data_IF_176477131520
#
_entry.id   IF_176477131520
#
_cell.length_a   1.000
_cell.length_b   1.000
_cell.length_c   1.000
_cell.angle_alpha   90.00
_cell.angle_beta   90.00
_cell.angle_gamma   90.00
#
_symmetry.space_group_name_H-M   'P 1'
#
loop_
_entity.id
_entity.type
_entity.pdbx_description
1 polymer ?
#
# COMPACT_ATOMS: atom_id res chain seq x y z
N UNK A 1 32.08 -21.03 29.14
CA UNK A 1 31.11 -19.96 29.95
C UNK A 1 31.40 -18.57 28.66
N UNK A 2 32.73 -18.26 29.10
CA UNK A 2 33.03 -16.79 28.46
C UNK A 2 32.90 -16.35 27.20
N UNK A 3 33.12 -17.72 26.02
CA UNK A 3 33.03 -17.53 25.15
C UNK A 3 31.45 -17.50 24.21
N UNK A 4 30.56 -18.49 24.27
CA UNK A 4 29.39 -18.31 24.28
C UNK A 4 28.58 -16.76 24.88
N UNK A 5 28.97 -16.50 25.95
CA UNK A 5 28.83 -14.97 26.69
C UNK A 5 28.77 -14.15 25.30
N UNK A 6 30.23 -13.94 25.19
CA UNK A 6 30.71 -13.10 24.19
C UNK A 6 30.32 -13.31 22.49
N UNK A 7 30.12 -14.35 22.14
CA UNK A 7 29.54 -14.59 20.92
C UNK A 7 27.92 -13.91 21.16
N UNK A 8 27.18 -14.17 21.96
CA UNK A 8 25.50 -13.81 22.57
C UNK A 8 25.86 -12.04 22.46
N UNK A 9 27.19 -11.54 22.85
CA UNK A 9 27.11 -9.73 22.80
C UNK A 9 26.97 -9.14 21.95
N UNK A 10 28.27 -9.90 21.04
CA UNK A 10 28.90 -9.43 19.32
C UNK A 10 27.91 -9.61 18.10
N UNK A 11 26.84 -9.74 18.35
CA UNK A 11 26.06 -10.34 17.36
C UNK A 11 26.23 -10.43 15.70
N UNK A 12 27.97 -11.29 16.16
CA UNK A 12 28.39 -12.05 15.05
C UNK A 12 28.19 -13.69 15.35
N UNK A 13 27.07 -13.99 15.87
CA UNK A 13 26.63 -14.76 16.23
C UNK A 13 26.06 -15.83 15.22
N UNK A 14 26.30 -16.76 14.86
CA UNK A 14 26.04 -17.84 14.11
C UNK A 14 24.46 -17.59 14.02
N UNK A 15 24.12 -17.54 12.83
CA UNK A 15 22.26 -17.52 12.96
C UNK A 15 21.62 -18.74 13.41
N UNK A 16 22.08 -19.67 13.44
CA UNK A 16 21.35 -21.00 13.90
C UNK A 16 21.74 -20.94 15.34
N UNK A 17 22.46 -20.33 15.72
CA UNK A 17 22.85 -20.13 17.72
C UNK A 17 21.50 -19.70 18.43
N UNK A 18 20.84 -18.72 18.06
CA UNK A 18 19.84 -18.75 18.84
C UNK A 18 18.69 -19.55 18.67
N UNK A 19 18.51 -19.97 17.19
CA UNK A 19 17.86 -21.09 17.48
C UNK A 19 17.88 -22.16 18.01
N UNK A 20 18.81 -22.60 18.45
CA UNK A 20 19.26 -23.20 19.52
C UNK A 20 18.91 -23.39 21.21
N UNK A 21 19.22 -21.74 21.48
CA UNK A 21 18.27 -21.86 22.63
C UNK A 21 17.15 -21.68 23.15
N UNK A 22 16.11 -22.11 21.84
CA UNK A 22 14.87 -22.48 22.14
C UNK A 22 14.11 -21.08 22.54
N UNK A 23 14.38 -20.05 22.26
CA UNK A 23 13.74 -18.72 21.71
C UNK A 23 12.46 -19.12 21.04
N UNK A 24 10.98 -18.74 21.29
CA UNK A 24 10.07 -18.75 20.37
C UNK A 24 9.78 -17.24 20.10
N UNK A 25 8.74 -17.24 19.13
CA UNK A 25 8.46 -15.86 18.88
C UNK A 25 7.34 -15.50 19.70
N UNK A 26 6.70 -16.32 20.43
CA UNK A 26 6.12 -15.81 22.11
C UNK A 26 6.53 -15.71 22.72
N UNK A 27 8.20 -15.89 23.47
CA UNK A 27 8.96 -15.41 23.93
C UNK A 27 9.19 -14.08 24.68
N UNK A 28 8.60 -13.06 23.48
CA UNK A 28 9.29 -12.23 23.03
C UNK A 28 8.00 -10.94 23.18
N UNK A 29 8.04 -10.49 24.22
CA UNK A 29 7.09 -9.79 24.84
C UNK A 29 5.06 -9.98 24.22
N UNK A 30 5.20 -11.35 24.54
CA UNK A 30 3.84 -12.03 24.18
C UNK A 30 3.50 -11.81 23.04
N UNK A 31 4.51 -11.46 21.74
CA UNK A 31 3.97 -11.08 20.61
C UNK A 31 4.48 -12.66 19.76
N UNK A 32 3.32 -12.36 18.42
CA UNK A 32 4.30 -13.08 17.62
C UNK A 32 5.08 -12.73 16.43
N UNK A 33 6.51 -13.10 16.07
CA UNK A 33 7.35 -12.75 15.34
C UNK A 33 7.48 -13.67 14.23
N UNK A 34 7.45 -13.00 13.14
CA UNK A 34 8.00 -13.84 11.79
C UNK A 34 9.39 -15.03 12.23
N UNK A 35 8.96 -16.58 11.67
CA UNK A 35 10.59 -17.34 11.64
C UNK A 35 11.46 -16.49 11.37
N UNK A 36 12.55 -17.25 12.16
CA UNK A 36 13.99 -16.74 11.67
C UNK A 36 13.99 -15.09 12.28
N UNK A 37 13.76 -14.60 12.87
CA UNK A 37 13.65 -13.35 13.44
C UNK A 37 13.56 -13.13 15.20
N UNK A 38 13.92 -14.54 15.67
CA UNK A 38 14.18 -14.51 17.32
C UNK A 38 15.00 -14.44 17.41
N UNK A 39 15.93 -13.83 17.06
CA UNK A 39 17.71 -13.62 17.62
C UNK A 39 18.17 -12.44 17.43
N UNK A 40 17.59 -10.97 17.43
CA UNK A 40 17.88 -9.98 17.37
C UNK A 40 17.91 -9.51 18.62
N UNK A 41 18.33 -9.81 20.08
CA UNK A 41 18.49 -9.47 21.19
C UNK A 41 18.78 -7.68 20.74
N UNK A 42 19.51 -7.03 19.67
CA UNK A 42 19.73 -6.26 19.77
C UNK A 42 18.68 -5.06 19.44
N UNK A 43 17.55 -5.16 18.83
CA UNK A 43 16.28 -4.69 17.99
C UNK A 43 15.23 -4.21 19.76
N UNK A 44 15.33 -3.13 19.29
CA UNK A 44 14.50 -2.23 20.53
C UNK A 44 13.19 -2.56 20.35
N UNK A 45 12.77 -2.70 21.71
CA UNK A 45 11.33 -3.70 21.96
C UNK A 45 10.17 -3.26 21.12
N UNK A 46 10.13 -1.92 20.66
CA UNK A 46 9.37 -1.16 19.95
C UNK A 46 9.58 -1.89 18.32
N UNK A 47 11.00 -1.35 18.07
CA UNK A 47 10.96 -2.21 16.23
C UNK A 47 10.05 -3.86 16.30
N UNK A 48 10.53 -4.54 17.34
CA UNK A 48 10.44 -6.29 17.65
C UNK A 48 8.65 -6.31 17.40
N UNK A 49 7.62 -5.06 18.14
CA UNK A 49 6.25 -5.15 17.86
C UNK A 49 5.85 -4.67 16.44
N UNK A 50 6.80 -4.03 16.04
CA UNK A 50 6.45 -3.49 14.16
C UNK A 50 6.32 -4.93 13.77
N UNK A 51 7.46 -5.75 13.68
CA UNK A 51 7.35 -7.10 13.33
C UNK A 51 6.41 -8.17 13.63
N UNK A 52 5.26 -8.34 14.33
CA UNK A 52 4.96 -9.11 15.21
C UNK A 52 3.72 -9.43 14.22
N UNK A 53 3.30 -10.81 13.74
CA UNK A 53 1.71 -11.08 13.76
C UNK A 53 0.44 -9.91 14.06
N UNK A 54 0.00 -10.00 13.36
CA UNK A 54 -1.71 -9.68 13.23
C UNK A 54 -2.33 -10.69 14.24
N UNK A 55 -2.99 -10.26 15.46
CA UNK A 55 -3.29 -11.27 16.14
C UNK A 55 -4.75 -11.77 15.63
N UNK A 56 -4.89 -13.01 15.43
CA UNK A 56 -6.55 -13.22 14.55
C UNK A 56 -7.35 -12.82 15.51
N UNK A 57 -7.64 -12.83 16.61
CA UNK A 57 -8.71 -12.40 17.58
C UNK A 57 -9.14 -10.69 17.88
N UNK A 58 -8.26 -9.83 17.05
CA UNK A 58 -8.17 -8.45 16.66
C UNK A 58 -8.69 -8.18 15.34
N UNK A 59 -9.24 -9.41 14.28
CA UNK A 59 -9.82 -8.68 13.51
C UNK A 59 -11.53 -8.30 13.75
N UNK A 60 -11.79 -7.33 13.27
CA UNK A 60 -13.52 -6.64 13.41
C UNK A 60 -14.57 -6.68 12.56
N UNK A 61 -13.79 -7.55 11.01
CA UNK A 61 -14.86 -7.37 9.61
C UNK A 61 -13.91 -8.46 9.40
N UNK A 62 -14.86 -9.16 8.44
CA UNK A 62 -14.44 -10.12 7.32
C UNK A 62 -15.18 -9.96 6.05
N UNK A 63 -14.41 -9.47 5.11
CA UNK A 63 -14.88 -9.17 3.74
C UNK A 63 -15.46 -10.53 3.26
N UNK A 64 -16.28 -10.06 2.40
CA UNK A 64 -16.86 -10.87 1.20
C UNK A 64 -15.79 -11.57 0.41
N UNK A 65 -15.36 -13.18 0.19
CA UNK A 65 -14.55 -13.50 -0.70
C UNK A 65 -14.06 -12.85 -2.53
N UNK A 66 -15.14 -12.18 -2.65
CA UNK A 66 -15.37 -11.40 -3.89
C UNK A 66 -15.02 -9.92 -3.83
N UNK A 67 -15.15 -8.97 -2.38
CA UNK A 67 -14.89 -8.26 -2.00
C UNK A 67 -13.53 -7.36 -3.07
N UNK A 68 -13.90 -6.37 -3.32
CA UNK A 68 -13.00 -5.62 -4.45
C UNK A 68 -12.79 -4.24 -3.31
N UNK A 69 -11.36 -4.15 -3.60
CA UNK A 69 -10.48 -2.70 -3.37
C UNK A 69 -10.59 -1.53 -4.26
N UNK A 70 -10.04 -0.32 -3.80
CA UNK A 70 -10.06 0.65 -4.62
C UNK A 70 -11.69 0.96 -4.96
N UNK A 71 -12.41 0.95 -4.12
CA UNK A 71 -13.99 1.23 -4.28
C UNK A 71 -14.25 2.62 -3.89
N UNK A 72 -14.18 3.76 -4.95
CA UNK A 72 -14.65 4.95 -4.98
C UNK A 72 -15.17 5.82 -3.81
N UNK A 73 -14.76 6.38 -2.86
CA UNK A 73 -15.83 6.91 -1.51
C UNK A 73 -16.17 8.04 -1.87
N UNK A 74 -17.55 8.13 -1.89
CA UNK A 74 -18.45 9.58 -2.02
C UNK A 74 -17.90 10.30 -1.24
N UNK A 75 -17.93 11.67 -1.36
CA UNK A 75 -17.61 12.65 -0.27
C UNK A 75 -19.50 13.00 -0.20
N UNK A 76 -19.81 13.92 1.29
CA UNK A 76 -20.97 14.87 1.57
C UNK A 76 -20.40 15.91 1.40
N UNK A 77 -20.97 16.49 0.77
CA UNK A 77 -21.09 17.98 0.94
C UNK A 77 -21.74 19.00 1.56
N UNK A 78 -21.14 19.80 2.43
CA UNK A 78 -21.96 20.36 3.05
C UNK A 78 -20.94 22.07 3.26
N UNK A 79 -21.51 23.09 2.65
CA UNK A 79 -21.10 23.91 2.63
C UNK A 79 -20.18 24.72 1.56
N UNK A 80 -19.82 23.81 0.55
CA UNK A 80 -19.07 23.62 -0.64
C UNK A 80 -18.12 22.82 -0.23
N UNK A 81 -17.82 22.17 0.94
CA UNK A 81 -16.64 21.01 1.38
C UNK A 81 -16.77 19.67 1.26
N UNK A 82 -15.63 19.48 0.65
CA UNK A 82 -16.21 17.69 0.01
C UNK A 82 -15.71 16.83 1.80
N UNK A 83 -16.58 16.13 2.40
CA UNK A 83 -16.52 15.87 3.48
C UNK A 83 -16.30 13.73 3.71
N UNK A 84 -15.15 13.79 3.54
CA UNK A 84 -14.91 12.11 3.40
C UNK A 84 -14.69 11.48 4.99
N UNK A 85 -15.80 10.77 5.21
CA UNK A 85 -14.94 9.87 6.37
C UNK A 85 -14.03 8.24 5.77
N UNK A 86 -13.33 8.29 6.90
CA UNK A 86 -12.49 7.24 6.77
C UNK A 86 -11.77 6.44 8.18
N UNK A 87 -12.02 5.17 8.74
CA UNK A 87 -11.81 4.51 9.56
C UNK A 87 -10.78 3.40 9.33
N UNK A 88 -10.10 3.35 10.32
CA UNK A 88 -8.92 2.49 9.95
C UNK A 88 -9.43 0.88 10.75
N UNK A 89 -9.36 0.05 10.10
CA UNK A 89 -9.40 -0.97 11.02
C UNK A 89 -8.64 -2.81 10.85
N UNK A 90 -8.85 -3.68 11.49
CA UNK A 90 -8.41 -5.21 11.31
C UNK A 90 -9.35 -6.32 10.48
N UNK A 91 -9.03 -6.56 9.02
CA UNK A 91 -9.98 -7.23 8.35
C UNK A 91 -9.56 -8.61 7.85
N UNK A 92 -10.23 -9.29 7.67
CA UNK A 92 -9.69 -10.68 6.90
C UNK A 92 -10.48 -10.31 5.62
N UNK A 93 -9.01 -10.30 4.75
CA UNK A 93 -9.25 -9.91 3.89
C UNK A 93 -8.73 -11.35 2.62
N UNK A 94 -9.92 -11.77 1.28
CA UNK A 94 -8.84 -12.76 0.74
C UNK A 94 -8.42 -12.26 -0.61
N UNK A 95 -7.06 -12.64 -0.56
CA UNK A 95 -6.11 -12.05 -1.89
C UNK A 95 -6.05 -13.49 -2.83
N UNK A 96 -5.97 -14.64 -2.65
CA UNK A 96 -6.84 -15.61 -3.43
C UNK A 96 -8.51 -15.92 -3.16
N UNK A 97 -9.16 -16.36 -3.51
CA UNK A 97 -10.38 -17.65 -3.37
C UNK A 97 -10.06 -18.49 -1.90
N UNK A 98 -8.76 -18.99 -1.58
CA UNK A 98 -8.67 -19.50 -0.35
C UNK A 98 -7.41 -19.43 0.06
N UNK A 99 -6.98 -18.04 0.18
CA UNK A 99 -5.87 -17.39 0.53
C UNK A 99 -6.14 -16.11 0.92
N UNK A 100 -6.52 -15.90 2.55
CA UNK A 100 -6.52 -14.69 3.08
C UNK A 100 -5.59 -14.19 4.15
N UNK A 101 -5.48 -12.97 4.20
CA UNK A 101 -4.49 -12.13 4.76
C UNK A 101 -5.51 -11.39 6.08
N UNK A 102 -4.84 -11.34 7.15
CA UNK A 102 -5.43 -9.86 8.35
C UNK A 102 -4.79 -9.22 7.97
N UNK A 103 -5.72 -8.51 7.61
CA UNK A 103 -4.85 -6.87 7.17
C UNK A 103 -5.75 -5.60 8.28
N UNK A 104 -4.59 -4.84 8.11
CA UNK A 104 -5.23 -3.40 8.42
C UNK A 104 -5.68 -2.49 6.81
N UNK A 105 -7.02 -2.64 7.19
CA UNK A 105 -7.47 -1.61 6.18
C UNK A 105 -8.54 -0.01 6.15
N UNK A 106 -8.91 0.80 5.38
CA UNK A 106 -9.04 1.86 5.63
C UNK A 106 -10.58 1.26 4.96
N UNK A 107 -12.00 1.62 5.74
CA UNK A 107 -13.33 1.54 5.26
C UNK A 107 -13.17 -0.22 4.59
N UNK A 108 -13.49 -0.96 5.55
CA UNK A 108 -12.97 -2.70 5.48
C UNK A 108 -12.54 -2.97 3.93
N UNK A 109 -11.56 -2.10 3.47
CA UNK A 109 -11.00 -2.45 1.73
C UNK A 109 -9.71 -2.85 2.01
N UNK A 110 -8.80 -3.43 1.22
CA UNK A 110 -7.49 -3.47 0.72
C UNK A 110 -7.18 -3.90 -0.80
N UNK A 111 -6.83 -2.64 -1.54
CA UNK A 111 -6.55 -0.80 -0.98
C UNK A 111 -7.79 -0.49 -0.18
N UNK A 112 -6.92 0.38 0.40
CA UNK A 112 -8.53 1.26 1.42
C UNK A 112 -9.06 2.16 -0.19
N UNK A 113 -10.37 2.96 -0.10
CA UNK A 113 -11.33 3.43 -0.87
C UNK A 113 -10.43 4.46 -1.65
N UNK A 114 -10.64 4.53 -2.75
CA UNK A 114 -9.96 5.56 -3.61
C UNK A 114 -11.11 7.24 -3.52
N UNK A 115 -10.21 8.24 -3.42
CA UNK A 115 -10.33 9.09 -2.87
C UNK A 115 -10.60 9.91 -4.05
N UNK A 116 -11.58 11.02 -4.83
CA UNK A 116 -11.28 11.46 -5.79
C UNK A 116 -11.91 13.21 -5.48
N UNK A 117 -10.68 13.57 -6.01
CA UNK A 117 -11.11 15.46 -5.96
C UNK A 117 -10.78 15.94 -7.38
N UNK A 118 -11.34 17.11 -6.66
CA UNK A 118 -10.41 17.75 -8.04
C UNK A 118 -10.09 19.55 -7.38
N UNK A 119 -8.80 20.07 -8.26
CA UNK A 119 -7.68 20.96 -7.82
C UNK A 119 -8.44 22.21 -7.73
N UNK A 120 -8.51 22.75 -6.51
CA UNK A 120 -9.43 23.73 -5.56
C UNK A 120 -10.39 23.13 -4.85
N UNK A 121 -10.94 21.98 -4.52
CA UNK A 121 -11.46 21.46 -4.15
C UNK A 121 -11.03 22.05 -2.40
N UNK A 122 -11.91 22.53 -1.40
CA UNK A 122 -11.82 22.03 -0.04
C UNK A 122 -12.11 21.30 0.63
N UNK A 123 -11.25 20.20 1.35
CA UNK A 123 -11.82 18.75 1.96
C UNK A 123 -11.15 18.54 3.16
N UNK A 124 -12.41 17.96 3.66
CA UNK A 124 -12.38 17.71 5.16
C UNK A 124 -12.13 16.15 5.45
N UNK A 125 -11.31 15.24 5.75
CA UNK A 125 -10.92 13.79 6.06
C UNK A 125 -11.54 13.65 7.34
N UNK A 126 -12.46 13.23 8.01
CA UNK A 126 -12.69 12.82 9.16
C UNK A 126 -11.74 11.59 9.66
N UNK A 127 -11.17 11.11 10.18
CA UNK A 127 -10.45 10.03 10.49
C UNK A 127 -10.64 9.28 11.70
N UNK A 128 -11.01 8.10 11.75
CA UNK A 128 -11.23 7.38 13.40
C UNK A 128 -10.65 5.92 12.88
N UNK A 129 -9.42 5.87 14.45
CA UNK A 129 -8.76 4.84 14.18
C UNK A 129 -9.41 3.67 15.15
N UNK A 130 -9.48 2.52 14.72
CA UNK A 130 -10.19 1.06 15.23
C UNK A 130 -9.23 0.11 15.30
N UNK A 131 -7.70 0.81 15.24
CA UNK A 131 -7.01 -0.37 15.59
C UNK A 131 -6.46 -0.28 16.86
N UNK A 132 -6.01 -1.01 17.39
CA UNK A 132 -5.16 -1.64 18.44
C UNK A 132 -4.07 -0.81 19.01
N UNK A 133 -3.55 -0.09 17.99
CA UNK A 133 -2.23 0.47 18.28
C UNK A 133 -2.97 1.97 17.48
N UNK A 134 -1.74 2.98 17.87
CA UNK A 134 -1.46 4.31 17.13
C UNK A 134 -1.72 4.29 15.48
N UNK A 135 -2.04 5.56 14.81
CA UNK A 135 -1.55 5.77 13.79
C UNK A 135 -1.97 6.89 13.56
N UNK A 136 -1.91 6.95 11.96
CA UNK A 136 -1.90 9.01 11.15
C UNK A 136 -2.05 8.53 9.79
N UNK A 137 -2.59 9.57 8.88
CA UNK A 137 -2.50 9.44 7.57
C UNK A 137 -1.35 10.41 6.84
N UNK A 138 -1.18 10.04 6.61
CA UNK A 138 -0.12 11.01 5.30
C UNK A 138 -0.57 11.05 3.98
N UNK A 139 -0.60 12.16 3.11
CA UNK A 139 -1.09 12.49 1.63
C UNK A 139 0.09 12.70 1.07
N UNK A 140 0.35 11.49 0.68
CA UNK A 140 1.57 11.29 0.02
C UNK A 140 1.47 12.21 -1.39
N UNK A 141 3.07 13.17 -1.07
CA UNK A 141 3.16 13.58 -2.43
C UNK A 141 2.45 15.06 -2.39
N UNK A 142 1.17 14.90 -1.81
CA UNK A 142 0.22 16.68 -1.69
C UNK A 142 1.25 17.70 -0.92
N UNK A 143 0.87 19.08 -1.39
CA UNK A 143 1.06 20.29 -0.63
C UNK A 143 0.10 20.46 0.40
N UNK A 144 0.29 20.52 1.49
CA UNK A 144 -0.50 20.39 2.20
C UNK A 144 0.09 21.16 3.33
N UNK A 145 -1.38 21.72 4.14
CA UNK A 145 -0.18 22.74 5.61
C UNK A 145 0.32 21.38 6.91
N UNK A 146 1.18 22.13 7.47
CA UNK A 146 2.38 21.15 7.98
C UNK A 146 1.66 19.94 8.90
N UNK A 147 0.28 20.61 9.80
CA UNK A 147 0.09 20.41 11.05
C UNK A 147 -1.30 18.58 9.98
N UNK A 148 -1.42 19.20 8.77
CA UNK A 148 -1.91 18.31 8.03
C UNK A 148 -1.56 16.93 6.84
N UNK A 149 0.56 17.11 7.21
CA UNK A 149 0.40 16.15 6.50
C UNK A 149 0.90 14.44 7.07
N UNK A 150 0.46 14.77 8.02
CA UNK A 150 0.62 13.15 8.99
C UNK A 150 1.71 12.69 9.57
N UNK A 151 2.94 12.88 9.58
CA UNK A 151 4.17 12.28 9.88
C UNK A 151 3.91 12.47 11.66
N UNK A 152 3.77 11.22 12.49
CA UNK A 152 3.91 10.60 14.04
C UNK A 152 5.06 11.70 14.41
N UNK A 153 4.21 12.09 15.44
CA UNK A 153 5.29 13.02 16.88
C UNK A 153 6.40 14.08 15.55
N UNK A 154 5.83 14.03 14.64
CA UNK A 154 6.66 15.59 13.54
C UNK A 154 5.54 16.40 13.55
N UNK A 155 4.48 16.27 12.58
CA UNK A 155 3.40 17.57 12.51
C UNK A 155 1.83 17.38 13.30
N UNK A 156 2.08 15.99 13.48
CA UNK A 156 0.83 15.96 14.78
C UNK A 156 1.18 14.40 15.68
N UNK A 157 0.05 14.55 16.84
CA UNK A 157 0.71 13.47 17.59
C UNK A 157 0.07 12.19 17.19
N UNK A 158 0.67 11.35 17.10
CA UNK A 158 -0.39 10.16 16.80
C UNK A 158 -1.68 9.73 17.11
N UNK A 159 -3.00 9.59 16.37
CA UNK A 159 -3.86 9.06 16.99
C UNK A 159 -4.23 7.79 17.54
N UNK A 160 -4.69 7.58 19.10
CA UNK A 160 -4.46 6.49 19.91
C UNK A 160 -5.90 5.80 19.13
N UNK A 161 -5.64 4.35 19.48
CA UNK A 161 -6.93 3.28 19.55
C UNK A 161 -7.78 4.18 19.79
N UNK A 162 -9.35 4.17 19.16
CA UNK A 162 -10.83 4.79 19.44
C UNK A 162 -10.51 6.48 19.16
N UNK A 163 -9.39 6.89 19.35
CA UNK A 163 -9.36 8.49 18.67
C UNK A 163 -9.87 9.02 17.19
N UNK A 164 -9.89 9.70 17.19
CA UNK A 164 -9.54 10.63 16.01
C UNK A 164 -9.40 11.64 15.62
N UNK A 165 -9.20 12.09 14.32
CA UNK A 165 -8.50 13.35 13.72
C UNK A 165 -9.04 13.80 12.31
N UNK A 166 -9.38 15.44 12.61
CA UNK A 166 -9.75 15.71 11.44
C UNK A 166 -8.46 16.37 10.42
N UNK A 167 -8.52 15.76 9.20
CA UNK A 167 -7.15 16.62 8.28
C UNK A 167 -8.26 17.81 7.20
N UNK A 168 -8.32 18.49 7.15
CA UNK A 168 -8.94 19.65 6.69
C UNK A 168 -7.93 20.64 5.98
N UNK A 169 -7.75 20.93 4.47
CA UNK A 169 -7.33 21.42 3.25
C UNK A 169 -7.85 21.64 1.86
N UNK A 170 -7.39 22.52 1.37
CA UNK A 170 -7.80 23.16 0.15
C UNK A 170 -6.61 22.01 -1.07
N UNK A 171 -7.09 21.61 -1.90
CA UNK A 171 -6.11 20.84 -2.94
C UNK A 171 -5.62 21.58 -3.70
N UNK A 172 -4.56 22.01 -4.15
CA UNK A 172 -3.40 22.80 -4.67
C UNK A 172 -2.97 22.37 -6.24
N UNK A 173 -3.16 21.05 -6.24
CA UNK A 173 -2.48 20.24 -7.49
C UNK A 173 -3.50 19.09 -7.66
N UNK A 174 -3.32 18.99 -9.15
CA UNK A 174 -3.73 17.76 -9.64
C UNK A 174 -2.90 16.74 -10.23
N UNK A 175 -3.29 15.22 -10.37
CA UNK A 175 -2.67 14.23 -10.60
C UNK A 175 -2.59 12.64 -10.35
N UNK A 176 -1.88 11.56 -9.93
CA UNK A 176 -2.17 10.21 -9.29
C UNK A 176 -1.38 10.18 -7.83
N UNK A 177 -2.07 10.77 -6.88
CA UNK A 177 -1.27 10.50 -4.74
C UNK A 177 -1.85 8.99 -4.67
N UNK A 178 -1.64 9.21 -3.59
CA UNK A 178 -2.38 7.79 -2.32
C UNK A 178 -1.86 8.80 -0.98
N UNK A 179 -2.66 7.56 -0.39
CA UNK A 179 -2.50 7.85 1.08
C UNK A 179 -2.59 6.74 1.79
N UNK A 180 -1.30 6.80 2.95
CA UNK A 180 -1.08 5.76 3.73
C UNK A 180 -0.97 5.89 5.30
N UNK A 181 -0.80 5.18 6.18
CA UNK A 181 -0.48 5.59 7.40
C UNK A 181 1.07 5.91 7.59
N UNK A 182 1.55 7.32 8.70
CA UNK A 182 2.62 7.37 9.05
C UNK A 182 2.94 7.57 10.63
N UNK A 183 2.62 6.80 11.23
CA UNK A 183 2.89 5.75 12.50
C UNK A 183 3.11 4.69 12.36
N UNK A 184 4.38 4.36 12.51
CA UNK A 184 4.95 2.66 12.48
C UNK A 184 4.58 2.19 11.03
N UNK A 185 5.06 3.15 9.98
CA UNK A 185 4.43 2.52 7.91
C UNK A 185 5.35 1.17 7.28
N UNK A 186 5.93 1.16 8.04
CA UNK A 186 6.74 -0.55 7.55
C UNK A 186 6.21 -1.59 8.21
N UNK A 187 5.26 -1.50 9.35
CA UNK A 187 4.03 -2.47 9.89
C UNK A 187 3.20 -1.98 9.03
N UNK A 188 2.26 -0.94 8.96
CA UNK A 188 0.89 -0.06 8.68
C UNK A 188 0.78 -0.28 7.42
N UNK A 189 1.64 0.12 6.58
CA UNK A 189 1.70 0.49 5.21
C UNK A 189 1.67 -0.92 4.65
N UNK A 190 2.76 -1.71 5.39
CA UNK A 190 3.08 -3.30 4.96
C UNK A 190 1.85 -4.45 5.00
N UNK A 191 0.84 -3.99 5.88
CA UNK A 191 -0.06 -4.71 6.14
C UNK A 191 -1.62 -4.28 5.89
N UNK A 192 -1.62 -3.14 5.25
CA UNK A 192 -3.14 -2.84 3.79
C UNK A 192 -3.21 -1.20 4.17
N UNK A 193 -2.39 -0.65 5.29
CA UNK A 193 -3.11 1.01 5.40
C UNK A 193 -2.81 1.97 4.28
N UNK A 194 -3.36 1.83 3.10
CA UNK A 194 -2.93 2.58 2.18
C UNK A 194 -4.14 2.51 0.69
N UNK A 195 -4.23 3.55 0.15
CA UNK A 195 -5.25 4.14 -1.18
C UNK A 195 -5.30 4.99 -1.99
N UNK A 196 -5.50 5.26 -2.58
CA UNK A 196 -5.41 5.95 -4.00
C UNK A 196 -6.17 6.81 -3.80
N UNK A 197 -5.35 8.10 -4.29
CA UNK A 197 -5.75 9.68 -4.52
C UNK A 197 -5.83 10.12 -5.60
N UNK A 198 -6.71 10.62 -6.37
CA UNK A 198 -6.82 10.99 -7.78
C UNK A 198 -7.69 12.33 -7.86
N UNK A 199 -6.27 13.53 -8.06
CA UNK A 199 -6.87 14.69 -8.41
C UNK A 199 -7.39 15.03 -9.62
N UNK A 200 -8.22 15.18 -10.07
CA UNK A 200 -8.60 15.93 -11.70
C UNK A 200 -8.17 17.50 -11.89
N UNK A 201 -7.75 17.99 -12.71
CA UNK A 201 -6.92 19.31 -13.10
C UNK A 201 -8.26 20.40 -12.98
N UNK A 202 -8.07 21.26 -12.68
CA UNK A 202 -9.60 22.21 -12.60
C UNK A 202 -9.49 23.20 -13.79
N UNK A 203 -9.11 22.76 -14.55
CA UNK A 203 -9.35 22.72 -16.14
C UNK A 203 -9.44 21.32 -16.60
N UNK A 204 -10.24 20.83 -17.15
CA UNK A 204 -10.79 19.33 -17.71
C UNK A 204 -9.50 19.23 -18.93
N UNK A 205 -9.22 20.65 -19.45
CA UNK A 205 -8.33 20.53 -20.85
C UNK A 205 -7.09 19.79 -20.50
N UNK A 206 -6.66 19.54 -19.45
CA UNK A 206 -5.29 19.86 -18.93
C UNK A 206 -4.94 18.05 -18.62
N UNK A 207 -5.68 17.50 -18.53
CA UNK A 207 -5.77 16.10 -18.18
C UNK A 207 -6.16 15.50 -19.29
N UNK A 208 -4.79 14.61 -19.80
CA UNK A 208 -4.41 13.24 -20.38
C UNK A 208 -5.65 12.86 -20.86
N UNK A 209 -6.00 12.56 -21.76
CA UNK A 209 -7.45 11.73 -21.60
C UNK A 209 -7.27 9.57 -22.20
N UNK A 210 -8.20 9.43 -21.91
CA UNK A 210 -8.07 8.16 -22.39
C UNK A 210 -9.54 7.70 -22.43
N UNK A 211 -9.68 6.34 -22.88
CA UNK A 211 -11.07 6.10 -23.01
C UNK A 211 -11.67 5.13 -21.40
N UNK A 212 -10.50 4.62 -21.33
CA UNK A 212 -10.63 3.98 -20.01
C UNK A 212 -9.34 4.38 -19.01
N UNK A 213 -9.13 4.34 -17.77
CA UNK A 213 -8.72 4.78 -16.40
C UNK A 213 -8.85 3.64 -15.56
N UNK A 214 -7.71 2.96 -15.13
CA UNK A 214 -7.53 2.04 -14.06
C UNK A 214 -6.28 2.26 -13.28
N UNK A 215 -6.72 2.34 -12.47
CA UNK A 215 -5.56 2.34 -10.72
C UNK A 215 -5.02 1.16 -10.64
N UNK A 216 -3.64 1.23 -10.54
CA UNK A 216 -2.70 -0.27 -10.26
C UNK A 216 -1.88 -0.07 -8.87
N UNK A 217 -2.85 -0.83 -7.39
CA UNK A 217 -1.75 -0.46 -6.30
C UNK A 217 -0.79 -1.45 -5.81
N UNK A 218 0.12 -1.58 -6.41
CA UNK A 218 0.83 -2.39 -5.80
C UNK A 218 1.20 -2.81 -4.43
N UNK A 219 1.12 -3.97 -4.16
CA UNK A 219 1.35 -5.01 -2.13
C UNK A 219 2.04 -5.73 -2.33
N UNK A 220 2.81 -5.94 -1.23
CA UNK A 220 3.55 -7.08 -0.64
C UNK A 220 2.88 -7.89 0.18
N UNK A 221 2.56 -9.43 0.85
CA UNK A 221 2.64 -9.70 2.12
C UNK A 221 3.30 -11.23 2.31
N UNK A 222 3.66 -11.10 3.86
CA UNK A 222 3.97 -12.12 4.23
C UNK A 222 3.19 -12.95 4.94
N UNK A 223 2.77 -14.52 4.46
CA UNK A 223 1.69 -15.00 5.32
C UNK A 223 2.75 -16.29 5.62
N UNK A 224 2.53 -16.77 6.92
CA UNK A 224 3.31 -18.11 7.37
C UNK A 224 2.41 -18.32 8.13
N UNK A 225 2.26 -20.07 8.62
CA UNK A 225 2.03 -20.39 10.19
C UNK A 225 0.42 -19.99 10.39
N UNK A 226 -0.53 -19.73 8.92
CA UNK A 226 -1.89 -19.25 9.32
C UNK A 226 -2.06 -17.55 9.70
N UNK A 227 -0.82 -17.00 10.00
CA UNK A 227 -0.53 -15.93 10.33
C UNK A 227 -0.25 -14.66 9.32
N UNK A 228 -0.66 -13.94 9.46
CA UNK A 228 -0.29 -12.21 8.32
C UNK A 228 0.75 -11.46 9.16
N UNK A 229 2.03 -11.30 8.49
CA UNK A 229 2.92 -10.68 9.40
C UNK A 229 3.62 -9.30 8.23
N UNK A 230 3.64 -8.33 8.85
CA UNK A 230 4.25 -7.01 7.74
C UNK A 230 5.98 -7.60 6.97
N UNK A 231 5.73 -7.55 6.12
CA UNK A 231 6.15 -8.19 4.59
C UNK A 231 7.76 -6.61 4.70
N UNK A 232 8.94 -7.77 4.99
CA UNK A 232 10.01 -5.99 4.98
C UNK A 232 11.29 -7.50 4.35
N UNK A 233 12.34 -6.06 3.69
CA UNK A 233 13.76 -6.80 3.02
C UNK A 233 14.62 -6.96 3.89
N UNK A 234 14.34 -8.14 4.38
CA UNK A 234 15.14 -8.86 5.58
C UNK A 234 14.64 -10.31 5.47
N UNK A 235 15.68 -11.25 6.48
CA UNK A 235 16.04 -12.61 6.27
C UNK A 235 14.31 -12.77 7.84
N UNK A 236 13.61 -13.95 7.13
CA UNK A 236 12.37 -13.98 7.71
C UNK A 236 11.09 -13.13 7.68
N UNK A 237 11.43 -11.97 6.99
CA UNK A 237 10.38 -11.40 6.78
C UNK A 237 10.30 -11.01 5.14
N UNK A 238 10.77 -11.37 4.71
CA UNK A 238 10.64 -11.36 2.67
C UNK A 238 9.02 -11.50 2.26
N UNK A 239 8.35 -10.93 1.59
CA UNK A 239 6.81 -11.17 1.23
C UNK A 239 6.99 -12.56 0.75
N UNK A 240 5.70 -13.30 0.24
CA UNK A 240 5.41 -14.52 -0.25
C UNK A 240 4.39 -14.71 -1.08
N UNK A 241 3.18 -13.61 -1.55
CA UNK A 241 2.23 -12.59 -1.84
C UNK A 241 2.39 -11.87 -2.55
N UNK A 242 1.86 -11.62 -3.90
CA UNK A 242 2.10 -10.24 -4.59
C UNK A 242 1.11 -9.93 -5.01
N UNK A 243 0.48 -8.49 -4.79
CA UNK A 243 -0.99 -8.19 -5.17
C UNK A 243 -0.99 -6.69 -6.21
N UNK A 244 -1.99 -6.87 -6.84
CA UNK A 244 -2.39 -5.93 -7.91
C UNK A 244 -3.75 -5.41 -7.34
N UNK A 245 -4.30 -3.84 -6.64
CA UNK A 245 -5.44 -4.16 -6.01
C UNK A 245 -6.08 -4.80 -4.59
N UNK A 246 -5.41 -4.97 -4.15
CA UNK A 246 -5.40 -6.19 -3.37
C UNK A 246 -6.04 -7.75 -3.14
N UNK A 247 -5.99 -8.16 -4.49
CA UNK A 247 -5.41 -8.99 -4.89
C UNK A 247 -4.36 -10.37 -6.14
N UNK A 248 -4.45 -11.23 -5.66
CA UNK A 248 -3.10 -11.82 -6.65
C UNK A 248 -3.38 -12.30 -7.76
N UNK A 249 -3.06 -12.56 -8.86
CA UNK A 249 -3.30 -13.45 -9.77
C UNK A 249 -3.65 -15.30 -9.64
N UNK A 250 -4.87 -15.97 -10.00
CA UNK A 250 -5.65 -15.15 -10.86
C UNK A 250 -6.50 -14.53 -10.55
N UNK A 251 -6.47 -14.15 -9.32
CA UNK A 251 -7.58 -12.88 -8.82
C UNK A 251 -7.45 -11.46 -9.08
N UNK A 252 -6.68 -11.16 -9.91
CA UNK A 252 -7.00 -10.12 -10.41
C UNK A 252 -8.15 -9.34 -11.70
N UNK A 253 -8.13 -8.11 -11.73
CA UNK A 253 -9.09 -7.75 -12.62
C UNK A 253 -8.43 -7.98 -14.11
N UNK A 254 -9.70 -8.34 -14.94
CA UNK A 254 -9.56 -8.34 -16.45
C UNK A 254 -10.08 -7.39 -16.86
N UNK A 255 -9.52 -6.26 -17.44
CA UNK A 255 -10.59 -5.06 -18.33
C UNK A 255 -10.74 -5.23 -19.70
N UNK A 256 -12.12 -5.22 -20.46
CA UNK A 256 -12.47 -5.63 -20.90
C UNK A 256 -12.25 -4.17 -22.31
N UNK A 257 -11.18 -4.60 -23.55
CA UNK A 257 -11.17 -3.35 -24.13
C UNK A 257 -11.70 -3.57 -26.31
N UNK A 258 -12.18 -2.75 -26.22
CA UNK A 258 -12.10 -3.01 -27.90
C UNK A 258 -10.84 -2.28 -28.87
N UNK A 259 -10.28 -3.61 -29.78
CA UNK A 259 -9.58 -2.29 -30.94
C UNK A 259 -8.96 -1.40 -31.39
N UNK A 260 -8.48 -0.30 -30.98
CA UNK A 260 -8.24 1.12 -30.97
C UNK A 260 -8.43 1.96 -30.27
N UNK A 261 -9.03 1.03 -28.51
CA UNK A 261 -9.18 1.84 -27.85
C UNK A 261 -8.11 2.02 -26.57
N UNK A 262 -8.00 3.28 -25.82
CA UNK A 262 -7.01 3.15 -25.01
C UNK A 262 -6.94 2.97 -23.73
N UNK A 263 -6.21 2.97 -22.81
CA UNK A 263 -6.97 2.84 -20.97
C UNK A 263 -5.12 4.10 -20.57
N UNK A 264 -5.72 4.71 -19.54
CA UNK A 264 -4.68 5.52 -19.15
C UNK A 264 -4.55 4.54 -17.79
N UNK A 265 -3.56 3.90 -17.31
CA UNK A 265 -3.07 3.17 -16.60
C UNK A 265 -2.46 4.01 -15.64
N UNK A 266 -2.75 3.68 -14.50
CA UNK A 266 -1.71 4.25 -13.49
C UNK A 266 -1.04 3.71 -11.82
N UNK A 267 -0.16 3.34 -12.22
CA UNK A 267 0.77 2.74 -11.37
C UNK A 267 0.62 3.69 -10.11
N UNK A 268 0.58 2.70 -8.88
CA UNK A 268 1.24 3.38 -7.70
C UNK A 268 1.49 1.81 -6.71
N UNK A 269 3.06 2.53 -6.75
CA UNK A 269 3.77 2.10 -5.72
C UNK A 269 3.18 1.89 -4.18
N UNK A 270 2.28 1.60 -3.74
CA UNK A 270 2.08 1.33 -2.26
C UNK A 270 2.56 0.30 -1.24
N UNK A 271 3.84 -0.52 -2.15
CA UNK A 271 4.18 -1.23 -1.11
C UNK A 271 5.82 -0.80 -0.60
N UNK A 272 6.20 -1.58 0.28
CA UNK A 272 7.15 -0.79 0.77
C UNK A 272 8.70 -1.18 0.89
N UNK A 273 8.43 -2.53 -0.22
CA UNK A 273 10.12 -3.17 -0.49
C UNK A 273 10.98 -3.34 -1.50
N UNK A 274 9.85 -4.04 -2.70
CA UNK A 274 10.33 -4.01 -3.69
C UNK A 274 10.28 -2.71 -4.73
N UNK A 275 10.96 -2.76 -6.14
CA UNK A 275 10.97 -1.83 -6.67
C UNK A 275 10.45 -3.34 -7.93
N UNK A 276 8.91 -2.59 -8.68
CA UNK A 276 8.09 -3.50 -9.28
C UNK A 276 8.98 -3.36 -10.75
N UNK A 277 9.42 -3.71 -11.64
CA UNK A 277 9.46 -3.48 -13.51
C UNK A 277 7.74 -3.74 -13.72
N UNK A 278 6.96 -2.46 -14.20
CA UNK A 278 5.48 -3.26 -14.15
C UNK A 278 5.86 -2.96 -16.21
N UNK A 279 5.69 -4.00 -16.83
CA UNK A 279 5.54 -4.14 -18.03
C UNK A 279 4.08 -4.78 -18.61
N UNK A 280 3.46 -4.18 -19.77
CA UNK A 280 2.67 -4.32 -20.58
C UNK A 280 2.52 -4.71 -22.41
N UNK A 281 1.96 -6.02 -21.90
CA UNK A 281 2.56 -6.48 -23.74
C UNK A 281 1.34 -6.23 -24.46
N UNK A 282 1.88 -6.62 -25.95
CA UNK A 282 1.13 -5.55 -26.95
C UNK A 282 1.48 -4.57 -27.31
N UNK A 283 2.99 -3.97 -27.34
CA UNK A 283 3.70 -2.89 -27.87
C UNK A 283 3.56 -1.86 -27.09
N UNK A 284 4.61 -0.66 -27.14
CA UNK A 284 4.84 0.17 -26.01
C UNK A 284 3.20 1.62 -25.52
N UNK A 285 3.44 2.03 -24.18
CA UNK A 285 2.64 2.60 -23.91
C UNK A 285 3.54 4.16 -24.11
N UNK A 286 2.86 5.00 -23.92
CA UNK A 286 3.26 6.32 -23.48
C UNK A 286 3.15 6.94 -21.99
N UNK A 287 4.73 7.06 -21.59
CA UNK A 287 4.48 7.43 -20.00
C UNK A 287 4.27 9.03 -20.52
N UNK A 288 2.78 9.29 -19.45
CA UNK A 288 2.17 10.71 -19.72
C UNK A 288 2.38 11.45 -18.44
N UNK A 289 2.46 11.16 -17.30
CA UNK A 289 2.84 11.55 -15.73
C UNK A 289 3.57 11.12 -15.12
N UNK A 290 4.35 11.21 -13.80
CA UNK A 290 5.50 10.73 -13.44
C UNK A 290 4.93 11.52 -11.58
N UNK A 291 4.99 10.68 -10.63
CA UNK A 291 5.11 11.61 -9.21
C UNK A 291 3.46 12.47 -9.12
N UNK A 292 2.70 12.12 -9.73
CA UNK A 292 1.58 12.92 -10.11
C UNK A 292 1.86 14.39 -10.82
N UNK A 293 2.86 14.73 -11.30
CA UNK A 293 2.87 15.71 -12.40
C UNK A 293 2.70 15.01 -13.72
N UNK A 294 1.83 16.01 -14.73
CA UNK A 294 2.05 15.70 -15.82
C UNK A 294 2.87 16.29 -16.55
N UNK A 295 3.21 15.24 -17.38
CA UNK A 295 4.32 15.65 -18.67
C UNK A 295 4.28 16.38 -19.46
N UNK A 296 4.68 17.78 -20.04
CA UNK A 296 4.32 18.26 -21.20
C UNK A 296 4.88 17.40 -22.60
N UNK A 297 4.32 17.41 -23.53
CA UNK A 297 3.71 16.54 -25.07
C UNK A 297 5.51 15.97 -25.16
N UNK A 298 6.30 17.19 -25.33
CA UNK A 298 7.88 16.97 -25.53
C UNK A 298 8.54 16.00 -24.84
N UNK A 299 8.23 16.14 -23.38
CA UNK A 299 8.73 14.97 -22.43
C UNK A 299 8.41 14.01 -22.24
N UNK A 300 7.38 13.56 -22.63
CA UNK A 300 6.69 12.13 -22.63
C UNK A 300 7.45 11.07 -23.44
N UNK A 301 7.23 10.11 -23.02
CA UNK A 301 8.25 9.10 -24.21
C UNK A 301 7.58 7.81 -24.38
N UNK A 302 7.89 6.41 -25.13
CA UNK A 302 7.53 5.25 -25.01
C UNK A 302 8.43 4.55 -24.37
N UNK A 303 7.61 3.67 -23.56
CA UNK A 303 8.29 2.74 -23.08
C UNK A 303 7.21 1.12 -23.05
N UNK A 304 7.65 0.18 -22.51
CA UNK A 304 7.10 -1.06 -22.16
C UNK A 304 7.18 -1.40 -21.04
N UNK A 305 7.83 -1.12 -20.42
CA UNK A 305 8.33 -1.31 -18.59
C UNK A 305 8.57 0.09 -17.97
N UNK A 306 8.04 0.14 -17.00
CA UNK A 306 8.50 0.85 -16.26
C UNK A 306 8.54 0.80 -14.31
N UNK A 307 10.06 0.88 -13.90
CA UNK A 307 9.98 0.55 -12.63
C UNK A 307 9.33 1.62 -11.31
N UNK A 308 8.52 0.90 -10.88
CA UNK A 308 7.68 1.38 -9.88
C UNK A 308 8.19 1.08 -8.52
N UNK A 309 9.18 2.05 -7.88
CA UNK A 309 9.31 1.80 -6.54
C UNK A 309 8.26 2.12 -5.45
N UNK A 310 8.20 1.77 -4.25
CA UNK A 310 7.53 2.59 -3.13
C UNK A 310 7.49 3.88 -3.17
N UNK A 311 6.33 4.32 -2.60
CA UNK A 311 5.91 5.83 -3.25
C UNK A 311 6.34 6.17 -4.71
N UNK A 312 6.49 5.50 -5.59
CA UNK A 312 6.70 6.27 -7.37
C UNK A 312 5.42 5.57 -7.64
N UNK A 313 4.66 6.75 -8.53
CA UNK A 313 3.80 6.53 -9.34
C UNK A 313 4.08 7.15 -11.13
N UNK A 314 3.43 6.10 -12.10
CA UNK A 314 3.09 6.54 -13.20
C UNK A 314 2.06 6.50 -13.91
N UNK A 315 1.46 7.53 -14.70
CA UNK A 315 0.67 7.53 -15.20
C UNK A 315 1.01 6.87 -16.86
N UNK A 316 0.54 6.05 -17.93
CA UNK A 316 0.69 5.56 -18.35
C UNK A 316 -0.18 5.12 -19.29
N UNK A 317 -0.04 5.72 -21.17
CA UNK A 317 -1.48 5.78 -22.27
C UNK A 317 -0.80 4.70 -23.12
N UNK A 318 -1.78 3.50 -23.17
CA UNK A 318 -1.22 1.94 -23.71
C UNK A 318 -2.54 1.86 -24.44
N UNK A 319 -2.54 1.76 -25.88
CA UNK A 319 -3.62 1.33 -27.16
C UNK A 319 -3.90 -0.08 -26.95
N UNK A 320 -4.99 -0.73 -27.37
CA UNK A 320 -5.34 -1.88 -27.81
C UNK A 320 -5.15 -2.39 -29.36
N UNK A 321 -4.14 -2.54 -29.71
CA UNK A 321 -3.57 -2.67 -31.39
C UNK A 321 -4.21 -3.71 -31.82
N UNK A 322 -4.25 -4.68 -31.65
CA UNK A 322 -4.67 -6.26 -31.44
C UNK A 322 -5.79 -7.31 -30.79
N UNK A 323 -6.76 -7.48 -31.31
CA UNK A 323 -7.64 -8.96 -30.20
C UNK A 323 -6.35 -9.70 -29.58
N UNK A 324 -7.26 -9.79 -28.77
CA UNK A 324 -6.34 -10.95 -27.66
C UNK A 324 -6.32 -10.83 -25.88
N UNK A 325 -5.70 -11.21 -25.59
CA UNK A 325 -5.34 -11.14 -24.31
C UNK A 325 -3.77 -10.69 -23.83
N UNK A 326 -4.16 -9.40 -23.44
CA UNK A 326 -2.72 -8.71 -23.07
C UNK A 326 -2.32 -8.90 -21.92
N UNK A 327 -0.82 -9.10 -21.01
CA UNK A 327 -1.26 -8.99 -19.99
C UNK A 327 -0.60 -7.79 -19.27
N UNK A 328 -0.43 -7.23 -18.22
CA UNK A 328 0.16 -6.33 -17.34
C UNK A 328 0.35 -7.12 -15.96
N UNK A 329 1.91 -7.06 -16.16
CA UNK A 329 2.67 -7.68 -14.89
C UNK A 329 3.82 -7.27 -14.49
N UNK A 330 3.98 -7.52 -13.45
CA UNK A 330 5.45 -7.06 -13.08
C UNK A 330 6.71 -8.03 -13.74
N UNK A 331 7.74 -7.60 -13.64
CA UNK A 331 9.01 -8.65 -14.97
C UNK A 331 9.54 -9.40 -13.71
N UNK A 332 9.31 -9.33 -12.73
CA UNK A 332 10.62 -10.36 -12.01
C UNK A 332 9.47 -11.60 -11.32
N UNK A 333 9.98 -12.26 -12.24
CA UNK A 333 9.29 -13.85 -12.22
C UNK A 333 8.29 -14.30 -11.15
N UNK A 334 9.64 -14.41 -10.20
CA UNK A 334 8.71 -14.88 -8.68
C UNK A 334 7.45 -13.61 -8.15
N UNK A 335 7.36 -12.62 -8.29
CA UNK A 335 6.43 -11.72 -8.05
C UNK A 335 4.76 -12.14 -8.75
N UNK A 336 5.07 -13.31 -10.00
CA UNK A 336 3.72 -13.50 -10.45
C UNK A 336 3.36 -15.08 -10.14
N UNK A 337 4.34 -15.52 -9.42
CA UNK A 337 4.06 -16.80 -8.77
C UNK A 337 3.65 -16.96 -7.87
N UNK A 338 2.45 -16.46 -7.19
CA UNK A 338 2.01 -16.52 -6.22
C UNK A 338 1.62 -18.22 -5.86
#
# INVERSE_FOLDING_TARGET
>A
AGVTSFLLISGMVVPGFSVNLGLSARDVDASIMPPGMINTFDLPGEAMKDMAAVKPRQVTYIAPRDAKGDQVLQPRIENGVKIFDIEASIIRWNILPDVAVDAYAYNHQVPGPRLQMTEGDHVRINFHNNLPESTTVHWHGLIVPNEMDGPAKITQDPVPPGGSYTYEFTVGQSGTYFYHSHDHPDRQQALGLYGALLIAPKDPSAEVKADLDYTIQLQEWLKREWLTYPAMLMEGALPNYFTINGKAYPSTDTVPMKVGQTIKLRFIGTNNNFVHPMHVHGGPFEVVAVDGVTLNESARYQADTVNVGPGQRYDVVWTARKPGKWLVHCHIPHHTAN
#
